data_IF_367573020693
#
_entry.id   IF_367573020693
#
_cell.length_a   1.000
_cell.length_b   1.000
_cell.length_c   1.000
_cell.angle_alpha   90.00
_cell.angle_beta   90.00
_cell.angle_gamma   90.00
#
_symmetry.space_group_name_H-M   'P 1'
#
loop_
_entity.id
_entity.type
_entity.pdbx_description
1 polymer ?
#
# COMPACT_ATOMS: atom_id res chain seq x y z
N UNK A 1 -6.80 -3.89 -21.29
CA UNK A 1 -7.19 -2.96 -20.49
C UNK A 1 -6.59 -2.45 -19.14
N UNK A 2 -6.24 -1.67 -18.97
CA UNK A 2 -5.31 -1.33 -17.94
C UNK A 2 -6.19 -1.01 -16.88
N UNK A 3 -6.27 -1.68 -16.11
CA UNK A 3 -7.74 -0.78 -14.40
C UNK A 3 -6.99 0.24 -13.79
N UNK A 4 -7.43 1.08 -14.43
CA UNK A 4 -6.93 2.60 -13.17
C UNK A 4 -8.41 2.62 -12.52
N UNK A 5 -8.23 3.11 -11.35
CA UNK A 5 -9.25 3.58 -10.54
C UNK A 5 -9.27 4.86 -10.28
N UNK A 6 -9.01 5.50 -11.60
CA UNK A 6 -8.68 7.04 -11.64
C UNK A 6 -9.99 8.01 -11.07
N UNK A 7 -11.47 7.32 -10.53
CA UNK A 7 -12.20 8.10 -9.46
C UNK A 7 -11.70 7.70 -8.34
N UNK A 8 -11.00 6.99 -7.68
CA UNK A 8 -10.46 6.78 -6.16
C UNK A 8 -8.94 7.97 -6.19
N UNK A 9 -7.98 7.45 -7.22
CA UNK A 9 -7.24 8.24 -7.64
C UNK A 9 -7.09 9.71 -7.36
N UNK A 10 -8.32 10.26 -8.02
CA UNK A 10 -8.61 11.63 -8.46
C UNK A 10 -9.15 11.97 -6.18
N UNK A 11 -9.73 11.36 -6.61
CA UNK A 11 -10.92 11.83 -4.93
C UNK A 11 -9.52 11.93 -3.74
N UNK A 12 -8.35 11.21 -3.69
CA UNK A 12 -7.23 11.00 -2.92
C UNK A 12 -6.82 12.25 -3.21
N UNK A 13 -6.08 12.56 -4.59
CA UNK A 13 -5.13 13.29 -4.56
C UNK A 13 -6.15 14.97 -4.78
N UNK A 14 -7.25 15.16 -4.63
CA UNK A 14 -8.42 15.94 -4.50
C UNK A 14 -8.31 16.30 -3.04
N UNK A 15 -8.44 15.32 -2.34
CA UNK A 15 -8.47 15.78 -0.55
C UNK A 15 -7.00 15.71 0.13
N UNK A 16 -6.06 15.53 -0.34
CA UNK A 16 -4.65 15.76 -0.07
C UNK A 16 -4.39 17.20 -0.65
N UNK A 17 -4.56 17.55 -1.65
CA UNK A 17 -4.10 18.91 -2.03
C UNK A 17 -5.14 20.00 -1.29
N UNK A 18 -6.52 19.67 -1.10
CA UNK A 18 -7.21 20.52 0.00
C UNK A 18 -6.96 20.81 1.01
N UNK A 19 -5.33 19.67 1.94
CA UNK A 19 -5.22 20.02 3.28
C UNK A 19 -3.76 19.99 3.14
N UNK A 20 -2.96 20.31 1.89
CA UNK A 20 -1.56 20.57 2.07
C UNK A 20 -0.73 19.20 2.30
N UNK A 21 -1.12 18.32 2.13
CA UNK A 21 -0.93 16.87 2.30
C UNK A 21 -0.08 16.33 1.27
N UNK A 22 1.14 15.75 1.71
CA UNK A 22 2.07 14.91 0.60
C UNK A 22 2.18 13.29 0.82
N UNK A 23 2.22 12.67 -0.13
CA UNK A 23 1.29 11.34 -0.12
C UNK A 23 2.53 10.14 -0.29
N UNK A 24 2.64 9.17 0.11
CA UNK A 24 3.70 8.67 -0.44
C UNK A 24 2.97 6.73 -0.60
N UNK A 25 3.47 6.06 -1.50
CA UNK A 25 2.96 4.57 -1.89
C UNK A 25 4.15 3.28 -1.26
N UNK A 26 3.95 2.45 -0.86
CA UNK A 26 4.67 1.11 0.08
C UNK A 26 4.14 -0.02 -0.38
N UNK A 27 4.65 -0.54 -1.55
CA UNK A 27 4.14 -1.73 -2.60
C UNK A 27 4.85 -2.47 -2.52
N UNK A 28 4.26 -4.15 -2.27
CA UNK A 28 4.75 -5.11 -2.40
C UNK A 28 4.01 -5.64 -3.61
N UNK A 29 3.27 -6.44 -3.67
CA UNK A 29 2.36 -7.18 -4.12
C UNK A 29 1.88 -6.73 -5.11
N UNK A 30 1.58 -5.51 -4.88
CA UNK A 30 0.58 -4.31 -6.45
C UNK A 30 1.93 -3.66 -7.45
N UNK A 31 3.32 -3.86 -7.06
CA UNK A 31 4.48 -3.60 -7.29
C UNK A 31 4.60 -2.46 -8.31
N UNK A 32 3.77 -1.28 -7.68
CA UNK A 32 3.83 -0.16 -8.36
C UNK A 32 2.46 0.83 -9.10
N UNK A 33 1.86 -0.30 -9.01
CA UNK A 33 -0.01 -0.23 -9.67
C UNK A 33 -0.62 1.17 -8.18
N UNK A 34 -0.01 1.47 -7.38
CA UNK A 34 -0.68 2.25 -6.39
C UNK A 34 -0.33 3.85 -6.96
N UNK A 35 1.04 3.74 -7.13
CA UNK A 35 1.73 4.83 -7.25
C UNK A 35 1.17 4.90 -9.15
N UNK A 36 1.00 4.55 -9.69
CA UNK A 36 0.47 4.39 -11.71
C UNK A 36 -0.68 4.92 -11.36
N UNK A 37 -1.30 4.46 -10.68
CA UNK A 37 -2.66 4.65 -10.55
C UNK A 37 -3.06 6.60 -9.94
N UNK A 38 -2.14 6.73 -9.45
CA UNK A 38 -1.78 8.32 -8.92
C UNK A 38 -1.56 9.07 -10.21
N UNK A 39 -0.19 8.73 -10.13
CA UNK A 39 0.71 9.25 -11.04
C UNK A 39 0.41 9.54 -12.48
N UNK A 40 -0.68 8.89 -12.95
CA UNK A 40 -1.37 9.03 -14.15
C UNK A 40 -2.25 9.66 -14.27
N UNK A 41 -2.86 10.91 -13.08
CA UNK A 41 -3.44 12.17 -13.08
C UNK A 41 -2.37 13.32 -13.15
N UNK A 42 -3.20 14.13 -14.13
CA UNK A 42 -2.46 15.45 -14.77
C UNK A 42 -2.45 16.37 -12.88
N UNK A 43 -0.86 17.10 -12.60
CA UNK A 43 -0.60 17.64 -11.74
C UNK A 43 -0.96 16.82 -10.49
N UNK A 44 -0.84 15.59 -10.25
CA UNK A 44 -0.43 14.40 -9.26
C UNK A 44 0.69 14.83 -8.38
N UNK A 45 1.66 15.46 -8.94
CA UNK A 45 3.23 16.12 -8.84
C UNK A 45 2.88 16.92 -7.58
N UNK A 46 1.96 17.86 -7.34
CA UNK A 46 1.64 18.60 -6.00
C UNK A 46 0.88 18.05 -4.57
N UNK A 47 0.79 16.77 -4.71
CA UNK A 47 0.61 15.73 -3.80
C UNK A 47 1.23 14.72 -3.73
N UNK A 48 2.00 13.94 -4.63
CA UNK A 48 2.36 12.54 -4.63
C UNK A 48 4.33 13.29 -4.38
N UNK A 49 4.86 12.38 -3.29
CA UNK A 49 6.13 13.23 -3.33
C UNK A 49 7.31 11.47 -3.43
N UNK A 50 7.04 10.32 -3.42
CA UNK A 50 7.25 9.18 -3.83
C UNK A 50 6.83 7.76 -4.11
N UNK A 51 7.47 7.30 -4.11
CA UNK A 51 7.04 5.29 -4.13
C UNK A 51 7.62 4.62 -3.99
N UNK A 52 7.55 3.87 -3.03
CA UNK A 52 8.45 3.02 -3.03
C UNK A 52 7.95 1.00 -3.13
N UNK A 53 8.87 0.80 -3.83
CA UNK A 53 8.44 -0.87 -4.50
C UNK A 53 9.57 -2.17 -3.69
N UNK A 54 8.59 -2.43 -2.12
CA UNK A 54 9.78 -2.64 -1.40
C UNK A 54 9.57 -4.70 -1.73
N UNK A 55 9.77 -5.21 -2.66
CA UNK A 55 8.94 -6.71 -3.37
C UNK A 55 9.65 -7.75 -2.21
N UNK A 56 11.33 -7.23 -1.89
CA UNK A 56 11.66 -8.49 -1.09
C UNK A 56 11.98 -8.43 0.29
N UNK A 57 11.96 -9.12 1.59
CA UNK A 57 12.56 -8.91 2.93
C UNK A 57 13.71 -7.71 2.59
N UNK A 58 14.42 -8.09 2.66
CA UNK A 58 15.56 -7.53 2.31
C UNK A 58 15.03 -5.53 2.10
N UNK A 59 14.17 -5.39 0.82
CA UNK A 59 14.15 -4.42 0.31
C UNK A 59 13.05 -3.21 1.61
N UNK A 60 12.35 -4.15 2.11
CA UNK A 60 11.39 -3.52 3.58
C UNK A 60 12.11 -2.97 4.36
N UNK A 61 13.34 -3.96 4.55
CA UNK A 61 13.50 -3.45 5.68
C UNK A 61 15.05 -2.23 5.50
N UNK A 62 15.03 -2.82 4.39
CA UNK A 62 16.29 -1.55 3.52
C UNK A 62 15.78 -0.08 3.32
N UNK A 63 14.47 0.16 2.81
CA UNK A 63 14.02 1.10 2.06
C UNK A 63 13.32 1.61 3.13
N UNK A 64 12.31 0.89 4.11
CA UNK A 64 11.17 1.41 4.77
C UNK A 64 11.33 1.04 6.39
N UNK A 65 12.52 0.32 6.35
CA UNK A 65 13.20 0.13 7.93
C UNK A 65 11.95 -0.59 9.00
N UNK A 66 11.53 -1.78 7.81
CA UNK A 66 10.75 -2.94 8.69
C UNK A 66 11.43 -4.04 9.48
N UNK A 67 11.70 -3.73 10.76
CA UNK A 67 12.32 -4.92 11.50
C UNK A 67 12.42 -6.27 11.09
N UNK A 68 13.63 -7.13 10.80
CA UNK A 68 13.46 -8.28 10.31
C UNK A 68 13.09 -9.38 11.06
N UNK A 69 12.92 -9.31 12.31
CA UNK A 69 12.37 -9.81 13.37
C UNK A 69 10.71 -10.27 13.15
N UNK A 70 10.06 -8.85 12.99
CA UNK A 70 8.52 -8.99 12.80
C UNK A 70 8.83 -9.89 11.22
N UNK A 71 9.26 -9.72 10.24
CA UNK A 71 9.32 -10.79 9.05
C UNK A 71 9.05 -12.41 9.63
N UNK A 72 10.14 -12.26 10.11
CA UNK A 72 10.79 -13.47 10.72
C UNK A 72 9.30 -14.26 11.55
N UNK A 73 9.04 -13.48 12.43
CA UNK A 73 7.79 -13.98 13.04
C UNK A 73 6.33 -14.10 12.58
N UNK A 74 6.45 -12.87 12.32
CA UNK A 74 4.58 -13.19 11.71
C UNK A 74 4.56 -13.51 9.90
N UNK A 75 5.96 -12.99 9.42
CA UNK A 75 6.02 -13.29 7.62
C UNK A 75 5.92 -11.85 6.83
N UNK A 76 6.13 -12.33 6.20
CA UNK A 76 5.94 -10.72 5.03
C UNK A 76 4.86 -10.24 4.65
N UNK A 77 3.75 -10.98 5.02
CA UNK A 77 2.52 -11.13 4.65
C UNK A 77 1.65 -10.87 5.70
N UNK A 78 1.57 -10.05 6.52
CA UNK A 78 0.62 -9.75 8.05
C UNK A 78 0.15 -8.58 8.19
N UNK A 79 -0.32 -8.58 9.17
CA UNK A 79 -0.60 -7.07 9.78
C UNK A 79 0.68 -6.26 10.32
N UNK A 80 1.04 -7.06 10.67
CA UNK A 80 2.43 -6.12 11.53
C UNK A 80 3.35 -5.66 10.56
N UNK A 81 3.77 -6.20 9.76
CA UNK A 81 4.63 -6.13 8.61
C UNK A 81 3.96 -4.75 7.58
N UNK A 82 2.21 -4.90 7.04
CA UNK A 82 1.71 -4.19 6.13
C UNK A 82 2.14 -2.55 7.41
N UNK A 83 1.75 -2.88 8.55
CA UNK A 83 1.73 -1.07 9.75
C UNK A 83 2.84 -0.72 9.47
N UNK A 84 4.07 -1.27 9.87
CA UNK A 84 5.67 -1.38 9.83
C UNK A 84 5.74 -0.46 8.23
N UNK A 85 5.24 -0.97 7.32
CA UNK A 85 5.73 -0.79 6.22
C UNK A 85 5.19 0.57 5.93
N UNK A 86 3.65 0.92 6.46
CA UNK A 86 3.50 2.20 5.98
C UNK A 86 4.22 3.63 6.84
N UNK A 87 4.31 3.38 8.36
CA UNK A 87 4.73 3.89 9.46
C UNK A 87 6.40 4.22 8.88
N UNK A 88 6.33 3.65 8.19
CA UNK A 88 8.21 3.22 7.08
C UNK A 88 8.22 3.81 6.43
N UNK A 89 6.89 4.18 5.43
CA UNK A 89 6.99 4.97 4.38
C UNK A 89 6.56 6.80 4.68
N UNK A 90 6.30 6.68 5.90
CA UNK A 90 5.92 8.19 6.43
C UNK A 90 7.19 8.70 7.04
N UNK A 91 8.07 7.76 7.57
CA UNK A 91 9.44 7.98 8.04
C UNK A 91 10.72 8.14 6.88
N UNK A 92 10.19 7.42 6.23
CA UNK A 92 11.49 7.99 5.13
C UNK A 92 11.00 8.36 3.79
N UNK A 93 10.08 9.34 3.75
CA UNK A 93 10.01 10.05 2.98
C UNK A 93 9.62 11.73 3.41
N UNK A 94 9.12 12.65 2.54
CA UNK A 94 8.41 13.93 2.54
C UNK A 94 6.84 13.65 3.41
N UNK A 95 6.05 12.97 3.08
CA UNK A 95 4.81 12.42 3.39
C UNK A 95 4.10 12.90 4.78
N UNK A 96 2.98 13.63 4.70
CA UNK A 96 2.14 13.20 6.19
C UNK A 96 1.17 12.14 5.48
N UNK A 97 1.02 11.30 4.92
CA UNK A 97 0.14 10.03 4.53
C UNK A 97 0.51 9.22 3.50
N UNK A 98 0.70 7.88 3.99
CA UNK A 98 1.61 7.04 3.38
C UNK A 98 0.39 6.11 3.43
N UNK A 99 0.55 5.00 1.72
CA UNK A 99 -0.36 3.44 2.30
C UNK A 99 0.68 2.35 1.59
N UNK A 100 0.32 1.14 2.76
CA UNK A 100 1.22 -0.21 1.96
C UNK A 100 0.77 -1.33 2.20
N UNK A 101 0.83 -2.20 1.21
CA UNK A 101 0.43 -3.11 0.31
C UNK A 101 1.60 -4.15 0.78
N UNK A 102 0.99 -5.34 1.46
CA UNK A 102 1.92 -7.12 1.24
C UNK A 102 0.65 -8.00 1.04
N UNK A 103 1.25 -8.55 0.20
CA UNK A 103 -0.01 -9.87 -0.15
C UNK A 103 0.09 -11.21 -1.31
N UNK A 104 -0.59 -12.36 -1.30
CA UNK A 104 0.04 -13.30 -1.97
C UNK A 104 -0.82 -13.16 -3.26
N UNK A 105 -0.46 -12.30 -4.61
CA UNK A 105 -0.91 -12.05 -5.69
C UNK A 105 -1.48 -13.62 -6.25
N UNK A 106 -0.80 -14.65 -6.27
CA UNK A 106 -0.70 -15.93 -6.47
C UNK A 106 0.06 -15.64 -8.22
N UNK A 107 0.58 -17.35 -8.69
CA UNK A 107 -0.82 -18.15 -8.55
C UNK A 107 -0.25 -19.12 -7.82
N UNK A 108 1.24 -18.99 -7.09
CA UNK A 108 2.00 -19.80 -5.80
C UNK A 108 1.39 -19.26 -4.74
N UNK A 109 1.45 -19.78 -3.44
CA UNK A 109 1.70 -19.38 -2.12
C UNK A 109 2.96 -18.93 -2.35
N UNK A 110 2.83 -18.19 -1.26
CA UNK A 110 4.12 -17.81 -0.34
C UNK A 110 4.53 -18.86 0.52
N UNK A 111 3.62 -18.74 1.68
CA UNK A 111 3.66 -19.53 2.94
C UNK A 111 2.77 -21.18 3.07
N UNK A 112 3.60 -21.51 3.95
CA UNK A 112 2.32 -23.12 3.70
C UNK A 112 0.64 -22.57 4.27
N UNK A 113 0.86 -21.80 5.28
CA UNK A 113 -0.54 -21.42 6.13
C UNK A 113 -0.91 -20.45 6.02
N UNK A 114 -0.81 -19.78 4.42
CA UNK A 114 -1.04 -18.43 3.92
C UNK A 114 -1.49 -18.48 2.81
N UNK A 115 -2.97 -18.36 2.35
CA UNK A 115 -3.56 -18.90 0.91
C UNK A 115 -3.09 -17.90 0.04
N UNK A 116 -2.84 -17.82 -1.16
CA UNK A 116 -3.18 -17.24 -2.22
C UNK A 116 -4.42 -15.99 -2.19
N UNK A 117 -4.34 -15.03 -2.37
CA UNK A 117 -5.45 -13.93 -2.46
C UNK A 117 -5.33 -12.88 -1.04
N UNK A 118 -4.98 -13.54 -0.15
CA UNK A 118 -4.56 -13.14 1.47
C UNK A 118 -3.69 -11.67 1.32
N UNK A 119 -4.18 -10.28 1.32
CA UNK A 119 -3.67 -9.55 1.43
C UNK A 119 -3.82 -8.27 2.39
N UNK A 120 -3.00 -7.68 2.79
CA UNK A 120 -3.14 -6.46 3.99
C UNK A 120 -2.63 -4.95 3.71
N UNK A 121 -3.90 -4.08 3.35
CA UNK A 121 -3.21 -2.90 3.40
C UNK A 121 -3.17 -1.49 4.95
N UNK A 122 -2.03 -0.96 5.20
CA UNK A 122 -2.32 -0.34 6.08
C UNK A 122 -1.91 0.91 5.43
N UNK A 123 -2.58 2.42 5.97
CA UNK A 123 -2.62 3.95 5.94
C UNK A 123 -2.44 4.13 7.19
N UNK A 124 -1.26 5.01 7.00
CA UNK A 124 -0.81 5.72 7.83
C UNK A 124 -0.60 7.67 7.62
N UNK A 125 -1.23 7.75 8.88
CA UNK A 125 -1.16 9.57 8.39
C UNK A 125 -0.60 9.92 10.26
N UNK A 126 0.28 11.15 9.93
CA UNK A 126 0.87 11.81 10.73
C UNK A 126 -0.10 11.95 11.66
N UNK A 127 0.14 12.02 13.26
CA UNK A 127 -1.06 12.36 14.65
C UNK A 127 -1.86 11.06 14.40
N UNK A 128 -2.13 10.73 13.36
CA UNK A 128 -3.73 9.49 13.55
C UNK A 128 -2.76 8.08 13.90
N UNK A 129 -3.56 7.78 14.31
CA UNK A 129 -3.41 5.99 14.73
C UNK A 129 -3.62 5.67 13.09
N UNK A 130 -2.67 4.38 13.07
CA UNK A 130 -2.34 3.84 11.85
C UNK A 130 -3.44 2.66 11.47
N UNK A 131 -4.32 3.49 10.58
CA UNK A 131 -5.41 2.10 9.93
C UNK A 131 -4.82 0.81 9.20
N UNK A 132 -5.93 -0.22 9.80
CA UNK A 132 -5.26 -1.24 8.79
C UNK A 132 -6.37 -2.00 8.40
N UNK A 133 -6.64 -3.04 7.10
CA UNK A 133 -7.21 -4.05 6.02
C UNK A 133 -6.94 -5.22 5.84
N UNK A 134 -7.10 -6.20 6.59
CA UNK A 134 -7.19 -7.74 6.07
C UNK A 134 -8.01 -7.85 4.88
N UNK A 135 -7.81 -8.46 3.59
CA UNK A 135 -8.31 -8.87 2.46
C UNK A 135 -8.24 -10.13 2.20
N UNK A 136 -8.80 -11.12 1.72
CA UNK A 136 -9.07 -12.52 1.14
C UNK A 136 -9.98 -12.37 -0.07
N UNK A 137 -9.29 -12.40 -1.64
CA UNK A 137 -9.34 -12.56 -2.72
C UNK A 137 -9.97 -13.79 -3.17
N UNK A 138 -9.62 -15.00 -2.91
CA UNK A 138 -9.79 -16.34 -3.07
C UNK A 138 -8.62 -16.49 -4.11
N UNK A 139 -8.82 -17.69 -4.60
CA UNK A 139 -7.48 -18.05 -5.67
C UNK A 139 -7.79 -17.37 -7.33
N UNK A 140 -8.24 -16.36 -7.14
CA UNK A 140 -8.79 -15.26 -8.19
C UNK A 140 -7.40 -14.83 -9.23
N UNK A 141 -7.64 -14.45 -9.97
CA UNK A 141 -6.28 -14.34 -10.53
C UNK A 141 -5.52 -13.29 -10.57
N UNK A 142 -4.22 -13.10 -11.10
CA UNK A 142 -3.60 -12.45 -10.39
C UNK A 142 -3.27 -10.94 -10.15
N UNK A 143 -4.00 -10.67 -11.43
CA UNK A 143 -4.35 -9.32 -11.73
C UNK A 143 -5.63 -8.27 -11.30
N UNK A 144 -6.20 -9.33 -11.32
CA UNK A 144 -7.84 -9.08 -10.32
C UNK A 144 -6.97 -8.98 -8.78
N UNK A 145 -6.56 -9.65 -7.86
CA UNK A 145 -6.07 -9.50 -6.57
C UNK A 145 -4.89 -8.46 -6.75
N UNK A 146 -4.42 -8.05 -7.46
CA UNK A 146 -3.29 -6.72 -7.73
C UNK A 146 -4.40 -5.37 -8.03
N UNK A 147 -5.18 -5.46 -8.81
CA UNK A 147 -6.55 -4.10 -8.96
C UNK A 147 -7.47 -4.30 -7.81
N UNK A 148 -7.53 -5.03 -7.43
CA UNK A 148 -8.68 -4.80 -5.96
C UNK A 148 -8.38 -4.67 -4.61
N UNK A 149 -6.37 -4.49 -4.70
CA UNK A 149 -5.78 -4.25 -3.62
C UNK A 149 -5.37 -2.60 -3.60
N UNK A 150 -5.26 -2.29 -5.66
CA UNK A 150 -4.82 -0.83 -4.97
C UNK A 150 -6.51 -0.22 -4.72
N UNK A 151 -7.45 -0.34 -5.49
CA UNK A 151 -8.92 -0.06 -4.76
C UNK A 151 -9.27 0.10 -3.33
N UNK A 152 -8.40 -0.99 -2.61
CA UNK A 152 -9.05 -0.70 -1.00
C UNK A 152 -7.81 0.11 -0.22
N UNK A 153 -6.58 -0.26 -0.99
CA UNK A 153 -5.39 1.41 -0.24
C UNK A 153 -5.84 1.97 -0.85
N UNK A 154 -6.58 2.78 -1.50
CA UNK A 154 -7.33 4.19 -1.60
C UNK A 154 -8.34 4.69 -0.96
N UNK A 155 -9.10 3.34 -0.90
CA UNK A 155 -10.31 3.49 0.18
C UNK A 155 -10.05 3.80 1.77
N UNK A 156 -8.89 3.12 1.70
CA UNK A 156 -8.06 3.22 3.34
C UNK A 156 -7.60 4.36 3.40
N UNK A 157 -7.07 5.47 2.42
CA UNK A 157 -6.47 6.62 2.49
C UNK A 157 -8.12 7.46 3.00
N UNK A 158 -8.59 7.37 2.10
CA UNK A 158 -10.09 8.06 1.77
C UNK A 158 -10.66 8.05 3.41
N UNK A 159 -10.46 7.04 4.23
CA UNK A 159 -10.87 6.31 5.59
C UNK A 159 -10.47 7.67 6.31
N UNK A 160 -9.43 8.32 6.44
CA UNK A 160 -9.24 9.45 7.31
C UNK A 160 -9.32 11.22 6.97
N UNK A 161 -10.59 10.97 6.21
CA UNK A 161 -10.72 11.99 5.58
C UNK A 161 -12.68 11.84 5.55
N UNK A 162 -13.23 11.01 6.52
CA UNK A 162 -14.92 11.16 6.04
C UNK A 162 -15.54 11.58 7.73
#
# INVERSE_FOLDING_TARGET
MTHFCEALANRVLKVCRERSLLLTTVESCTGGLIAANLTSIAGSSDVFDCGFIVYSNESKTNLVGVCPELIKIYTSVSKEVAIAMAEGGLKYSRASISVAVTGIAGPRKAYLDKPVGLVHCAAAYKKHATTHQEMYFGNSDRNFIRHTAVENALKLILSYFQ
#
